data_IF_045845863620
#
_entry.id   IF_045845863620
#
_cell.length_a   1.000
_cell.length_b   1.000
_cell.length_c   1.000
_cell.angle_alpha   90.00
_cell.angle_beta   90.00
_cell.angle_gamma   90.00
#
_symmetry.space_group_name_H-M   'P 1'
#
loop_
_entity.id
_entity.type
_entity.pdbx_description
1 polymer ?
#
# COMPACT_ATOMS: atom_id res chain seq x y z
N UNK A 1 18.00 -3.28 -30.55
CA UNK A 1 17.22 -3.72 -29.58
C UNK A 1 17.37 -2.49 -28.45
N UNK A 2 17.04 -1.84 -27.99
CA UNK A 2 17.36 -1.19 -26.54
C UNK A 2 17.18 -1.93 -25.09
N UNK A 3 18.25 -2.27 -24.62
CA UNK A 3 18.16 -2.94 -23.50
C UNK A 3 16.88 -2.40 -22.42
N UNK A 4 15.81 -2.74 -22.39
CA UNK A 4 14.96 -2.66 -21.30
C UNK A 4 15.68 -2.51 -19.73
N UNK A 5 16.31 -1.53 -19.36
CA UNK A 5 17.20 -1.80 -18.23
C UNK A 5 15.57 -2.49 -17.54
N UNK A 6 16.76 -3.13 -16.39
CA UNK A 6 15.67 -4.06 -15.34
C UNK A 6 14.99 -2.97 -14.40
N UNK A 7 14.41 -2.88 -14.70
CA UNK A 7 13.18 -2.18 -13.54
C UNK A 7 13.31 -2.79 -12.13
N UNK A 8 13.36 -1.75 -11.17
CA UNK A 8 13.39 -2.01 -9.75
C UNK A 8 12.12 -1.41 -9.05
N UNK A 9 11.48 -2.30 -8.36
CA UNK A 9 10.59 -2.00 -7.08
C UNK A 9 10.94 -2.17 -5.86
N UNK A 10 10.33 -1.99 -4.78
CA UNK A 10 10.93 -1.52 -3.42
C UNK A 10 8.83 -1.72 -3.14
N UNK A 11 8.62 -2.92 -2.61
CA UNK A 11 7.32 -3.15 -1.54
C UNK A 11 7.65 -3.23 0.24
N UNK A 12 6.96 -2.25 1.18
CA UNK A 12 6.38 -2.45 2.34
C UNK A 12 5.38 -3.18 2.36
N UNK A 13 5.58 -3.93 3.72
CA UNK A 13 4.51 -4.95 3.86
C UNK A 13 4.62 -6.04 3.14
N UNK A 14 5.49 -6.48 2.24
CA UNK A 14 5.81 -7.77 1.09
C UNK A 14 5.07 -8.88 1.86
N UNK A 15 5.41 -9.63 2.30
CA UNK A 15 5.25 -10.56 3.34
C UNK A 15 3.93 -11.90 2.75
N UNK A 16 3.04 -10.64 2.77
CA UNK A 16 1.61 -10.96 2.27
C UNK A 16 0.63 -10.07 1.59
N UNK A 17 -0.67 -10.43 1.62
CA UNK A 17 -1.64 -9.49 1.05
C UNK A 17 -0.97 -8.33 0.00
N UNK A 18 -1.90 -7.23 -0.04
CA UNK A 18 -1.79 -6.56 -1.30
C UNK A 18 -0.04 -5.61 -1.73
N UNK A 19 0.32 -5.81 -0.53
CA UNK A 19 2.58 -6.17 -0.97
C UNK A 19 2.22 -7.35 -1.45
N UNK A 20 2.46 -8.27 -1.24
CA UNK A 20 2.60 -9.53 -2.02
C UNK A 20 1.95 -10.05 -3.36
N UNK A 21 0.57 -9.32 -2.94
CA UNK A 21 0.19 -9.43 -5.04
C UNK A 21 0.71 -8.43 -5.79
N UNK A 22 0.90 -7.18 -5.26
CA UNK A 22 2.14 -5.85 -5.91
C UNK A 22 3.13 -6.45 -6.22
N UNK A 23 3.90 -7.05 -5.23
CA UNK A 23 4.96 -7.67 -5.98
C UNK A 23 5.42 -8.39 -6.69
N UNK A 24 4.31 -9.73 -6.51
CA UNK A 24 4.06 -10.61 -7.76
C UNK A 24 3.85 -9.77 -9.30
N UNK A 25 3.10 -9.03 -8.75
CA UNK A 25 2.92 -7.76 -10.26
C UNK A 25 4.30 -7.43 -11.06
N UNK A 26 4.63 -6.85 -10.03
CA UNK A 26 6.25 -6.11 -10.70
C UNK A 26 7.11 -7.40 -11.41
N UNK A 27 7.48 -8.71 -10.62
CA UNK A 27 7.89 -10.21 -11.07
C UNK A 27 6.61 -10.39 -12.72
N UNK A 28 6.04 -10.01 -12.43
CA UNK A 28 5.13 -10.92 -13.94
C UNK A 28 6.12 -9.89 -14.88
N UNK A 29 5.90 -8.46 -14.83
CA UNK A 29 5.92 -7.56 -16.11
C UNK A 29 7.68 -7.29 -16.22
N UNK A 30 8.47 -8.77 -15.38
CA UNK A 30 10.03 -8.80 -15.28
C UNK A 30 10.81 -7.81 -14.68
N UNK A 31 10.21 -6.85 -13.54
CA UNK A 31 10.95 -6.15 -12.70
C UNK A 31 11.99 -7.04 -11.92
N UNK A 32 12.70 -6.35 -11.22
CA UNK A 32 13.71 -6.75 -10.42
C UNK A 32 12.40 -6.21 -8.36
N UNK A 33 12.69 -6.80 -7.66
CA UNK A 33 11.99 -6.64 -6.17
C UNK A 33 12.84 -6.67 -5.01
N UNK A 34 12.84 -5.80 -4.60
CA UNK A 34 12.53 -5.66 -3.07
C UNK A 34 11.22 -5.87 -2.14
N UNK A 35 11.51 -6.98 -1.57
CA UNK A 35 10.76 -7.33 -0.75
C UNK A 35 11.03 -7.11 0.95
N UNK A 36 9.57 -5.55 0.91
CA UNK A 36 10.48 -5.52 2.89
C UNK A 36 9.43 -5.90 3.85
N UNK A 37 9.37 -6.16 5.33
CA UNK A 37 8.64 -6.44 5.81
C UNK A 37 9.27 -6.57 7.43
N UNK A 38 8.39 -6.30 8.07
CA UNK A 38 9.17 -6.56 9.83
C UNK A 38 8.77 -8.44 10.24
N UNK A 39 7.92 -8.77 9.71
CA UNK A 39 7.75 -10.79 9.54
C UNK A 39 8.84 -11.10 8.87
N UNK A 40 10.31 -11.46 9.22
CA UNK A 40 10.98 -11.92 8.93
C UNK A 40 10.99 -13.40 8.61
N UNK A 41 10.76 -14.20 9.64
CA UNK A 41 10.12 -15.52 8.86
C UNK A 41 9.38 -15.74 8.17
N UNK A 42 8.03 -14.82 7.84
CA UNK A 42 7.04 -14.88 6.77
C UNK A 42 7.80 -14.66 5.64
N UNK A 43 8.74 -13.07 5.54
CA UNK A 43 9.42 -12.98 4.44
C UNK A 43 9.84 -13.71 3.70
N UNK A 44 11.22 -14.44 4.36
CA UNK A 44 11.99 -15.64 4.58
C UNK A 44 11.40 -16.71 3.30
N UNK A 45 9.69 -17.36 4.09
CA UNK A 45 8.78 -18.51 3.55
C UNK A 45 7.93 -17.65 2.05
N UNK A 46 7.96 -16.34 1.88
CA UNK A 46 7.32 -15.63 0.56
C UNK A 46 8.16 -15.54 -0.31
N UNK A 47 9.81 -14.87 0.40
CA UNK A 47 10.77 -15.39 -1.04
C UNK A 47 11.43 -16.64 -1.49
N UNK A 48 11.41 -17.12 -0.51
CA UNK A 48 11.79 -18.40 -1.21
C UNK A 48 10.45 -19.42 -2.19
N UNK A 49 9.24 -19.13 -1.74
CA UNK A 49 8.12 -19.55 -2.24
C UNK A 49 8.27 -18.64 -3.91
N UNK A 50 8.55 -18.02 -4.26
CA UNK A 50 8.56 -16.91 -5.04
C UNK A 50 9.75 -17.99 -5.91
N UNK A 51 10.47 -18.45 -5.53
CA UNK A 51 11.39 -19.08 -6.69
C UNK A 51 12.14 -17.81 -7.75
N UNK A 52 12.57 -17.13 -7.72
CA UNK A 52 13.30 -16.20 -8.34
C UNK A 52 14.23 -15.44 -7.43
N UNK A 53 15.63 -15.68 -6.70
CA UNK A 53 16.44 -15.67 -6.29
C UNK A 53 17.25 -14.29 -6.96
N UNK A 54 17.24 -13.97 -8.40
CA UNK A 54 17.90 -13.48 -9.21
C UNK A 54 17.17 -12.04 -9.06
N UNK A 55 16.01 -12.36 -9.13
CA UNK A 55 14.94 -10.70 -9.26
C UNK A 55 14.14 -10.23 -7.90
N UNK A 56 14.24 -10.95 -6.68
CA UNK A 56 14.18 -10.39 -5.38
C UNK A 56 15.39 -10.24 -4.32
N UNK A 57 15.06 -9.20 -3.64
CA UNK A 57 15.94 -9.85 -2.45
C UNK A 57 14.58 -9.28 -1.28
N UNK A 58 15.13 -10.38 -0.12
CA UNK A 58 14.21 -9.83 1.12
C UNK A 58 14.82 -9.05 1.96
N UNK A 59 14.13 -7.90 2.68
CA UNK A 59 15.00 -7.15 3.86
C UNK A 59 14.21 -7.05 4.76
N UNK A 60 14.34 -7.91 5.66
CA UNK A 60 13.91 -7.09 7.04
C UNK A 60 14.08 -5.96 7.86
N UNK A 61 12.54 -5.68 8.06
CA UNK A 61 12.83 -3.76 8.31
C UNK A 61 11.45 -3.93 9.32
N UNK A 62 11.99 -3.04 10.43
CA UNK A 62 11.02 -1.71 10.99
C UNK A 62 10.61 -0.99 9.96
N UNK A 63 9.48 -0.65 9.74
CA UNK A 63 9.30 1.06 8.59
C UNK A 63 9.39 1.74 9.51
N UNK A 64 9.16 2.08 10.81
CA UNK A 64 9.08 2.85 11.63
C UNK A 64 10.18 3.03 12.54
N UNK A 65 11.80 2.54 11.86
CA UNK A 65 12.81 2.59 12.43
C UNK A 65 13.54 3.10 11.35
N UNK A 66 14.13 4.86 11.28
CA UNK A 66 15.22 5.21 10.52
C UNK A 66 16.72 4.86 10.40
N UNK A 67 16.93 3.86 10.93
CA UNK A 67 18.22 3.54 10.83
C UNK A 67 17.86 1.94 9.93
N UNK A 68 17.43 1.07 10.57
CA UNK A 68 16.58 -0.03 9.86
C UNK A 68 16.27 0.13 8.10
N UNK A 69 15.36 1.16 7.71
CA UNK A 69 15.09 2.07 6.70
C UNK A 69 16.65 2.40 5.95
N UNK A 70 17.46 3.17 6.60
CA UNK A 70 18.57 3.36 5.87
C UNK A 70 19.22 2.32 5.08
N UNK A 71 19.20 1.23 6.15
CA UNK A 71 20.49 0.27 6.12
C UNK A 71 19.35 -0.93 4.45
N UNK A 72 18.54 -1.10 4.73
CA UNK A 72 17.36 -1.88 3.61
C UNK A 72 17.62 -0.90 2.27
N UNK A 73 17.43 0.07 2.08
CA UNK A 73 17.63 1.25 1.24
C UNK A 73 19.44 0.99 0.43
N UNK A 74 20.05 1.17 1.21
CA UNK A 74 21.66 0.81 0.65
C UNK A 74 21.30 -0.89 0.46
N UNK A 75 21.30 -1.61 0.99
CA UNK A 75 21.36 -2.99 0.27
C UNK A 75 20.23 -3.58 -0.75
N UNK A 76 19.37 -2.37 -0.77
CA UNK A 76 19.05 -2.65 -2.05
C UNK A 76 19.72 -2.17 -3.44
N UNK A 77 20.31 -0.61 -3.44
CA UNK A 77 21.02 -0.47 -4.48
C UNK A 77 21.81 -1.01 -4.47
N UNK A 78 22.85 -1.55 -3.30
CA UNK A 78 24.20 -2.40 -3.23
C UNK A 78 23.59 -3.62 -4.23
N UNK A 79 22.77 -4.43 -4.46
CA UNK A 79 22.18 -5.08 -5.28
C UNK A 79 21.74 -5.55 -6.54
N UNK A 80 20.59 -3.71 -6.47
CA UNK A 80 20.51 -3.66 -8.17
C UNK A 80 20.67 -2.25 -8.48
N UNK A 81 21.40 -1.49 -8.22
CA UNK A 81 22.06 -0.43 -8.54
C UNK A 81 21.17 0.77 -8.55
N UNK A 82 20.08 0.57 -8.51
CA UNK A 82 18.63 1.51 -8.79
C UNK A 82 16.85 1.25 -8.38
N UNK A 83 16.21 2.23 -8.10
CA UNK A 83 14.85 2.19 -7.47
C UNK A 83 14.01 3.05 -8.17
N UNK A 84 13.45 2.28 -9.18
CA UNK A 84 12.16 2.89 -10.04
C UNK A 84 10.90 3.47 -9.33
N UNK A 85 10.72 2.30 -8.23
CA UNK A 85 9.28 2.23 -7.38
C UNK A 85 9.46 2.38 -6.00
N UNK A 86 8.56 2.98 -5.46
CA UNK A 86 8.37 2.82 -4.21
C UNK A 86 7.01 2.26 -3.97
N UNK A 87 6.82 1.40 -3.17
CA UNK A 87 4.99 1.28 -2.92
C UNK A 87 5.33 0.96 -1.62
N UNK A 88 4.60 1.78 -0.77
CA UNK A 88 4.55 1.86 0.82
C UNK A 88 3.36 1.49 1.31
N UNK A 89 3.19 -0.01 1.51
CA UNK A 89 1.66 -0.80 2.00
C UNK A 89 1.90 -1.58 3.04
N UNK A 90 3.36 -1.32 3.80
CA UNK A 90 3.55 -1.72 5.19
C UNK A 90 2.36 -0.89 6.37
N UNK A 91 1.43 -1.18 7.12
CA UNK A 91 0.43 -0.50 7.82
C UNK A 91 -0.07 -1.51 8.79
N UNK A 92 -0.25 -0.95 9.89
CA UNK A 92 -1.24 -1.52 11.32
C UNK A 92 -2.32 -0.89 11.63
N UNK A 93 -3.24 -2.08 12.10
CA UNK A 93 -4.05 -0.83 12.49
C UNK A 93 -4.78 -1.66 14.21
N UNK A 94 -5.63 -0.78 14.83
CA UNK A 94 -6.10 -0.73 16.49
C UNK A 94 -7.41 -0.88 16.10
N UNK A 95 -8.24 -1.56 16.44
CA UNK A 95 -9.85 -1.68 16.40
C UNK A 95 -10.52 -1.37 17.61
N UNK A 96 -10.53 -0.05 18.13
CA UNK A 96 -11.13 0.20 19.64
C UNK A 96 -11.90 1.03 19.57
N UNK A 97 -12.63 1.52 20.59
CA UNK A 97 -13.15 2.83 20.79
C UNK A 97 -12.58 3.91 21.06
N UNK A 98 -12.74 4.79 20.98
CA UNK A 98 -11.73 6.25 20.95
C UNK A 98 -11.41 5.91 22.36
N UNK A 99 -12.34 5.84 23.39
CA UNK A 99 -12.21 5.96 25.06
C UNK A 99 -11.13 4.79 25.64
N UNK A 100 -10.76 3.70 24.71
CA UNK A 100 -9.93 2.80 24.92
C UNK A 100 -8.43 2.70 24.06
N UNK A 101 -8.23 3.20 23.11
CA UNK A 101 -7.18 3.60 22.53
C UNK A 101 -6.43 4.21 23.41
N UNK A 102 -5.25 3.62 23.62
CA UNK A 102 -4.25 4.28 24.16
C UNK A 102 -2.89 4.85 23.51
N UNK A 103 -2.34 5.85 24.29
CA UNK A 103 -1.61 6.64 23.83
C UNK A 103 -0.05 6.45 22.90
N UNK A 104 0.02 4.71 23.49
CA UNK A 104 1.20 4.39 22.98
C UNK A 104 0.54 3.24 21.35
N UNK A 105 -0.74 2.67 21.53
CA UNK A 105 -1.36 2.19 20.12
C UNK A 105 -1.51 3.01 18.92
N UNK A 106 -1.84 4.22 19.43
CA UNK A 106 -2.01 6.03 18.64
C UNK A 106 -0.71 5.74 18.18
N UNK A 107 0.58 6.19 18.98
CA UNK A 107 1.78 6.37 18.60
C UNK A 107 2.80 5.27 17.37
N UNK A 108 2.43 4.29 17.87
CA UNK A 108 2.49 2.78 16.84
C UNK A 108 1.50 2.78 16.08
N UNK A 109 0.54 3.15 15.72
CA UNK A 109 0.07 2.92 14.32
C UNK A 109 0.47 4.53 13.64
N UNK A 110 0.71 5.46 14.07
CA UNK A 110 1.03 6.40 13.64
C UNK A 110 2.74 6.37 12.75
N UNK A 111 3.68 5.91 13.73
CA UNK A 111 4.88 5.63 13.34
C UNK A 111 4.95 5.00 12.38
N UNK A 112 3.98 3.90 12.25
CA UNK A 112 4.10 2.53 11.12
C UNK A 112 3.74 3.18 10.10
N UNK A 113 2.19 3.69 9.83
CA UNK A 113 1.29 4.32 9.31
C UNK A 113 1.72 5.56 8.14
N UNK A 114 2.36 6.34 8.98
CA UNK A 114 2.77 7.79 8.75
C UNK A 114 4.23 7.92 8.14
N UNK A 115 4.88 7.96 10.00
CA UNK A 115 6.35 8.00 9.81
C UNK A 115 6.84 7.10 8.50
N UNK A 116 6.78 5.36 8.73
CA UNK A 116 7.21 5.16 7.77
C UNK A 116 7.30 5.22 6.33
N UNK A 117 6.06 5.20 5.58
CA UNK A 117 6.10 6.20 4.38
C UNK A 117 6.63 7.32 3.97
N UNK A 118 6.66 7.86 5.28
CA UNK A 118 7.83 9.51 5.32
C UNK A 118 9.07 9.18 5.19
N UNK A 119 9.93 8.09 6.09
CA UNK A 119 11.27 7.77 5.53
C UNK A 119 11.71 6.85 4.65
N UNK A 120 10.62 6.28 4.23
CA UNK A 120 11.23 5.37 3.20
C UNK A 120 10.80 5.88 1.49
N UNK A 121 10.10 6.93 1.54
CA UNK A 121 10.10 8.43 0.84
C UNK A 121 11.19 9.18 0.38
N UNK A 122 11.77 9.55 1.50
CA UNK A 122 13.36 10.30 1.82
C UNK A 122 14.49 9.36 1.34
N UNK A 123 14.16 8.07 1.69
CA UNK A 123 15.12 7.17 0.97
C UNK A 123 15.36 6.70 -0.18
N UNK A 124 14.39 7.16 -0.89
CA UNK A 124 13.64 5.94 -1.95
C UNK A 124 13.90 7.43 -3.30
N UNK A 125 13.59 9.06 -3.05
CA UNK A 125 14.01 9.91 -3.98
C UNK A 125 15.22 10.66 -3.75
N UNK A 126 16.42 10.22 -2.98
CA UNK A 126 17.82 10.05 -3.03
C UNK A 126 17.76 9.05 -3.63
N UNK A 127 17.99 8.09 -4.05
CA UNK A 127 18.33 6.95 -4.97
C UNK A 127 17.51 7.27 -6.17
N UNK A 128 16.12 7.90 -6.25
CA UNK A 128 15.22 8.10 -7.31
C UNK A 128 16.24 9.46 -8.28
N UNK A 129 16.26 10.13 -7.68
CA UNK A 129 17.18 11.26 -7.94
C UNK A 129 18.37 11.31 -8.80
N UNK A 130 19.11 10.56 -8.33
CA UNK A 130 20.38 10.29 -8.97
C UNK A 130 20.25 9.71 -10.75
N UNK A 131 19.24 8.91 -10.71
CA UNK A 131 18.98 8.36 -12.10
C UNK A 131 17.80 9.36 -12.86
N UNK A 132 17.25 10.30 -12.55
CA UNK A 132 16.27 11.47 -13.07
C UNK A 132 14.58 10.78 -13.08
N UNK A 133 14.10 10.33 -11.71
CA UNK A 133 12.97 10.38 -11.64
C UNK A 133 12.29 8.63 -10.85
N UNK A 134 11.52 8.61 -10.36
CA UNK A 134 10.45 7.68 -10.31
C UNK A 134 9.33 7.84 -9.71
N UNK A 135 8.86 6.89 -8.79
CA UNK A 135 7.15 6.86 -8.55
C UNK A 135 7.24 6.16 -7.22
N UNK A 136 6.43 6.74 -6.70
CA UNK A 136 5.89 5.87 -5.22
C UNK A 136 4.24 6.15 -4.96
N UNK A 137 3.72 5.26 -4.86
CA UNK A 137 2.45 4.69 -4.25
C UNK A 137 2.27 4.50 -2.80
N UNK A 138 1.73 5.54 -2.26
CA UNK A 138 1.13 5.31 -0.82
C UNK A 138 -0.09 4.34 -0.89
N UNK A 139 0.06 3.02 0.21
CA UNK A 139 -1.28 2.50 0.32
C UNK A 139 -1.94 3.38 1.11
N UNK A 140 -2.93 3.98 1.50
CA UNK A 140 -4.32 4.28 2.39
C UNK A 140 -5.45 3.80 2.29
N UNK A 141 -6.35 4.25 2.88
CA UNK A 141 -7.93 3.39 2.86
C UNK A 141 -8.85 4.18 3.03
N UNK A 142 -10.19 3.64 2.43
CA UNK A 142 -11.16 4.83 2.09
C UNK A 142 -11.66 5.14 3.61
N UNK A 143 -11.05 4.60 5.31
CA UNK A 143 -10.89 4.87 5.97
C UNK A 143 -10.14 6.24 6.24
N UNK A 144 -9.63 6.75 5.29
CA UNK A 144 -8.89 7.85 5.54
C UNK A 144 -9.47 9.00 4.51
N UNK A 145 -10.35 8.25 3.64
CA UNK A 145 -11.44 9.64 3.16
C UNK A 145 -12.52 9.64 3.36
N UNK A 146 -13.36 8.66 4.27
CA UNK A 146 -14.27 8.06 5.18
C UNK A 146 -14.48 7.93 6.72
N UNK A 147 -14.95 8.87 7.72
CA UNK A 147 -14.57 8.03 9.26
C UNK A 147 -14.95 7.04 8.91
N UNK A 148 -15.04 5.95 10.09
CA UNK A 148 -15.20 4.54 10.53
C UNK A 148 -15.44 4.17 11.60
N UNK A 149 -16.04 3.49 12.10
CA UNK A 149 -16.60 2.79 13.42
C UNK A 149 -14.92 2.34 14.04
N UNK A 150 -14.49 2.59 15.51
CA UNK A 150 -13.56 1.60 15.90
C UNK A 150 -12.13 1.79 15.09
N UNK A 151 -12.01 3.09 14.72
CA UNK A 151 -10.73 3.30 13.67
C UNK A 151 -9.94 4.19 13.97
N UNK A 152 -9.96 5.19 15.35
CA UNK A 152 -9.33 6.42 15.17
C UNK A 152 -7.95 6.46 15.09
N UNK A 153 -7.20 5.82 15.14
CA UNK A 153 -5.77 5.76 15.47
C UNK A 153 -5.51 5.53 13.72
N UNK A 154 -5.79 4.59 13.09
CA UNK A 154 -5.97 4.05 11.57
C UNK A 154 -6.66 4.87 10.65
N UNK A 155 -7.85 5.67 10.66
CA UNK A 155 -8.57 6.32 10.16
C UNK A 155 -7.46 7.62 9.81
N UNK A 156 -7.33 7.93 10.86
CA UNK A 156 -6.58 9.24 11.12
C UNK A 156 -4.89 9.75 10.77
N UNK A 157 -4.49 8.02 10.99
CA UNK A 157 -3.42 7.92 10.20
C UNK A 157 -3.35 7.67 8.58
N UNK A 158 -4.36 6.97 7.55
CA UNK A 158 -4.37 7.03 6.61
C UNK A 158 -5.07 8.42 5.85
N UNK A 159 -5.95 9.20 6.61
CA UNK A 159 -6.20 10.23 6.31
C UNK A 159 -4.57 11.19 6.09
N UNK A 160 -3.99 11.62 7.12
CA UNK A 160 -2.71 12.14 7.60
C UNK A 160 -1.55 12.01 6.00
N UNK A 161 -1.48 10.02 5.66
CA UNK A 161 -0.67 9.53 4.58
C UNK A 161 -1.26 10.36 3.56
N UNK A 162 -2.95 10.36 3.42
CA UNK A 162 -2.92 10.98 1.53
C UNK A 162 -2.64 12.44 1.81
N UNK A 163 -2.78 13.29 2.86
CA UNK A 163 -1.87 14.50 2.82
C UNK A 163 -0.64 14.02 2.36
N UNK A 164 0.38 13.78 3.42
CA UNK A 164 1.38 13.44 3.00
C UNK A 164 1.84 12.99 1.12
N UNK A 165 1.19 12.46 0.58
CA UNK A 165 0.75 11.87 -0.79
C UNK A 165 0.87 13.50 -1.50
N UNK A 166 0.01 14.53 -1.10
CA UNK A 166 -0.04 15.96 -1.82
C UNK A 166 1.51 16.43 -1.87
N UNK A 167 1.73 16.63 -0.38
CA UNK A 167 3.02 17.36 -0.22
C UNK A 167 3.83 16.51 -1.12
N UNK A 168 4.58 15.45 -1.01
CA UNK A 168 5.53 14.47 -1.29
C UNK A 168 5.39 14.76 -3.13
N UNK A 169 4.19 14.68 -3.69
CA UNK A 169 3.86 15.23 -5.20
C UNK A 169 4.34 16.36 -5.48
N UNK A 170 4.04 17.13 -4.70
CA UNK A 170 4.47 18.72 -5.19
C UNK A 170 6.24 18.64 -5.10
N UNK A 171 6.67 18.25 -3.68
CA UNK A 171 7.99 18.68 -3.71
C UNK A 171 8.74 18.03 -4.69
N UNK A 172 9.05 16.42 -5.03
CA UNK A 172 9.68 15.78 -5.21
C UNK A 172 9.18 15.85 -6.95
N UNK A 173 8.74 16.81 -7.40
CA UNK A 173 7.93 16.53 -8.92
C UNK A 173 9.42 17.30 -9.81
N UNK A 174 10.07 18.49 -9.28
CA UNK A 174 10.82 18.48 -9.60
C UNK A 174 12.18 17.65 -9.76
N UNK A 175 12.70 16.72 -9.27
CA UNK A 175 13.40 15.48 -9.50
C UNK A 175 12.70 14.25 -10.31
N UNK A 176 11.42 14.96 -11.09
CA UNK A 176 11.13 13.73 -11.68
C UNK A 176 10.42 12.82 -11.02
N UNK A 177 9.86 13.04 -9.66
CA UNK A 177 9.27 11.86 -9.28
C UNK A 177 7.41 11.93 -8.97
N UNK A 178 6.70 11.14 -9.19
CA UNK A 178 5.42 11.21 -9.20
C UNK A 178 4.96 10.49 -8.17
N UNK A 179 3.86 11.07 -7.06
CA UNK A 179 3.56 10.31 -5.77
C UNK A 179 1.94 10.12 -5.72
N UNK A 180 1.60 9.09 -5.90
CA UNK A 180 -0.17 9.40 -5.65
C UNK A 180 -0.07 8.01 -4.64
N UNK A 181 -1.50 7.58 -4.22
CA UNK A 181 -2.11 6.53 -3.17
C UNK A 181 -3.29 5.75 -4.13
N UNK A 182 -2.93 5.17 -3.31
CA UNK A 182 -4.51 3.97 -3.32
C UNK A 182 -5.29 3.84 -2.28
N UNK A 183 -6.49 3.90 -2.03
CA UNK A 183 -7.34 4.06 -1.27
C UNK A 183 -8.17 2.61 -1.26
N UNK A 184 -7.28 1.52 -0.79
CA UNK A 184 -8.60 0.47 -0.63
C UNK A 184 -9.83 0.02 -0.14
N UNK A 185 -11.05 -0.39 -0.64
CA UNK A 185 -11.85 -1.16 0.02
C UNK A 185 -11.90 -2.05 1.22
N UNK A 186 -12.93 -2.48 1.66
CA UNK A 186 -12.61 -3.75 1.74
C UNK A 186 -11.83 -4.98 0.89
N UNK A 187 -11.18 -5.71 0.98
CA UNK A 187 -10.48 -6.68 0.37
C UNK A 187 -10.60 -7.77 1.03
N UNK A 188 -10.31 -9.30 0.09
CA UNK A 188 -10.61 -10.56 0.78
C UNK A 188 -9.45 -11.29 1.02
N UNK A 189 -8.22 -10.37 2.35
CA UNK A 189 -7.24 -10.35 2.45
C UNK A 189 -7.44 -11.45 3.87
N UNK A 190 -5.70 -12.01 4.29
CA UNK A 190 -5.89 -12.99 5.39
C UNK A 190 -6.87 -12.47 6.82
N UNK A 191 -6.03 -10.89 6.62
CA UNK A 191 -6.78 -9.81 7.92
C UNK A 191 -8.25 -9.45 8.06
N UNK A 192 -8.45 -9.55 7.01
CA UNK A 192 -9.95 -9.45 7.07
C UNK A 192 -10.51 -9.91 7.05
N UNK A 193 -10.31 -11.82 6.49
CA UNK A 193 -11.13 -13.12 7.32
C UNK A 193 -10.43 -13.15 8.70
N UNK A 194 -9.59 -12.96 9.34
CA UNK A 194 -9.63 -13.25 10.78
C UNK A 194 -10.63 -12.12 11.38
N UNK A 195 -10.75 -10.75 11.29
CA UNK A 195 -11.64 -9.76 12.12
C UNK A 195 -13.11 -9.76 11.66
N UNK A 196 -13.41 -9.98 10.58
CA UNK A 196 -14.69 -9.47 9.76
C UNK A 196 -15.65 -10.87 9.72
N UNK A 197 -16.65 -10.74 10.79
CA UNK A 197 -17.44 -11.94 10.85
C UNK A 197 -19.05 -11.77 9.32
N UNK A 198 -19.34 -13.04 9.38
CA UNK A 198 -20.38 -12.94 8.53
C UNK A 198 -21.43 -11.87 8.27
N UNK A 199 -21.77 -11.75 9.34
CA UNK A 199 -22.38 -10.33 9.46
C UNK A 199 -22.01 -9.25 9.00
N UNK A 200 -20.55 -8.84 9.74
CA UNK A 200 -20.00 -8.06 8.94
C UNK A 200 -19.56 -7.67 7.68
N UNK A 201 -19.37 -9.14 7.13
CA UNK A 201 -19.11 -8.88 5.64
C UNK A 201 -20.69 -8.81 4.98
N UNK A 202 -21.76 -9.23 5.64
CA UNK A 202 -23.10 -8.51 4.91
C UNK A 202 -23.18 -6.90 4.60
N UNK A 203 -22.95 -6.51 5.94
CA UNK A 203 -23.33 -4.82 5.76
C UNK A 203 -22.36 -4.38 4.55
N UNK A 204 -21.10 -4.96 4.88
CA UNK A 204 -19.69 -4.28 3.66
C UNK A 204 -20.79 -4.65 1.93
N UNK A 205 -21.01 -5.82 2.27
CA UNK A 205 -21.46 -6.36 0.96
C UNK A 205 -22.93 -4.98 0.60
N UNK A 206 -23.39 -4.80 1.29
CA UNK A 206 -25.04 -4.05 1.59
C UNK A 206 -24.30 -2.26 1.35
N UNK A 207 -23.07 -2.50 1.12
CA UNK A 207 -22.58 -0.98 1.02
C UNK A 207 -21.96 -0.52 0.05
N UNK A 208 -21.41 -1.74 -0.68
CA UNK A 208 -20.27 -1.71 -1.74
C UNK A 208 -21.52 -2.10 -2.86
N UNK A 209 -21.38 -1.03 -3.86
CA UNK A 209 -21.91 -0.87 -5.19
C UNK A 209 -21.75 -2.26 -5.81
N UNK A 210 -20.46 -2.90 -5.92
CA UNK A 210 -20.10 -4.12 -6.59
C UNK A 210 -20.59 -5.10 -5.95
N UNK A 211 -21.14 -4.82 -4.63
CA UNK A 211 -21.63 -5.76 -3.96
C UNK A 211 -21.20 -7.28 -3.59
N UNK A 212 -19.46 -6.91 -3.33
CA UNK A 212 -18.33 -8.00 -3.33
C UNK A 212 -17.01 -7.44 -2.27
N UNK A 213 -15.96 -8.13 -1.67
CA UNK A 213 -14.70 -7.77 -1.46
C UNK A 213 -13.36 -7.61 -2.74
N UNK A 214 -13.21 -6.50 -2.73
CA UNK A 214 -12.11 -6.45 -3.66
C UNK A 214 -10.75 -7.78 -3.58
N UNK A 215 -10.39 -8.30 -4.33
CA UNK A 215 -8.99 -8.86 -4.32
C UNK A 215 -7.85 -8.10 -4.58
N UNK A 216 -7.15 -8.76 -3.52
CA UNK A 216 -5.08 -8.26 -3.98
C UNK A 216 -4.82 -8.26 -4.83
N UNK A 217 -5.03 -8.76 -6.18
CA UNK A 217 -4.63 -8.61 -7.40
C UNK A 217 -5.33 -7.24 -8.45
N UNK A 218 -6.65 -7.02 -7.69
CA UNK A 218 -7.49 -5.82 -8.25
C UNK A 218 -6.30 -4.51 -7.83
N UNK A 219 -5.78 -5.09 -6.46
CA UNK A 219 -5.39 -3.53 -5.67
C UNK A 219 -4.25 -3.65 -6.56
N UNK A 220 -3.38 -4.58 -6.69
CA UNK A 220 -1.93 -4.87 -7.08
C UNK A 220 -1.99 -4.27 -8.84
N UNK A 221 -3.19 -4.17 -9.08
CA UNK A 221 -3.09 -3.53 -11.21
C UNK A 221 -3.31 -2.34 -10.77
N UNK A 222 -3.98 -1.47 -9.97
CA UNK A 222 -4.06 0.02 -9.84
C UNK A 222 -2.77 0.12 -9.47
N UNK A 223 -2.01 -0.05 -8.27
CA UNK A 223 -0.65 0.04 -8.21
C UNK A 223 0.27 0.18 -9.21
N UNK A 224 0.25 -0.88 -9.70
CA UNK A 224 1.03 -1.03 -11.03
C UNK A 224 0.97 -0.10 -12.04
N UNK A 225 -0.77 0.41 -11.93
CA UNK A 225 -0.96 1.46 -13.30
C UNK A 225 -0.44 3.17 -12.82
N UNK A 226 -0.70 3.22 -11.70
CA UNK A 226 -0.34 4.44 -11.13
C UNK A 226 1.39 4.76 -10.97
N UNK A 227 1.83 2.98 -11.19
CA UNK A 227 3.59 3.35 -11.25
C UNK A 227 4.26 3.42 -12.38
N UNK A 228 3.55 2.86 -13.77
CA UNK A 228 3.79 2.73 -14.95
C UNK A 228 3.88 4.29 -15.83
N UNK A 229 4.58 4.06 -16.68
CA UNK A 229 4.68 5.07 -17.78
C UNK A 229 3.11 5.52 -18.32
N UNK A 230 2.09 4.99 -17.93
CA UNK A 230 0.66 5.01 -18.51
C UNK A 230 0.20 5.95 -17.33
N UNK A 231 0.86 6.41 -16.11
CA UNK A 231 0.20 6.99 -15.21
C UNK A 231 1.62 8.65 -15.46
N UNK A 232 2.29 8.37 -16.64
CA UNK A 232 2.88 10.09 -16.72
C UNK A 232 2.77 11.05 -16.12
N UNK A 233 1.18 11.14 -16.32
CA UNK A 233 0.82 12.71 -16.19
C UNK A 233 -0.08 12.97 -14.79
N UNK A 234 0.13 11.88 -14.11
CA UNK A 234 -0.38 11.55 -13.22
C UNK A 234 0.17 11.95 -11.57
N UNK A 235 0.04 12.55 -10.64
CA UNK A 235 0.57 12.87 -9.51
C UNK A 235 0.28 13.09 -8.52
N UNK A 236 0.14 13.32 -7.24
CA UNK A 236 -0.58 13.99 -6.06
C UNK A 236 -2.41 13.51 -6.38
N UNK A 237 -2.42 12.22 -6.60
CA UNK A 237 -3.89 11.82 -6.66
C UNK A 237 -3.79 10.69 -5.52
N UNK A 238 -5.32 10.45 -5.55
CA UNK A 238 -5.61 8.95 -4.63
C UNK A 238 -6.27 8.18 -5.62
N UNK A 239 -6.29 7.21 -5.74
CA UNK A 239 -7.65 6.26 -6.59
C UNK A 239 -7.96 5.63 -5.38
N UNK A 240 -9.28 5.60 -5.15
CA UNK A 240 -10.12 4.69 -4.71
C UNK A 240 -10.43 3.24 -5.39
N UNK A 241 -9.87 1.99 -4.63
CA UNK A 241 -10.14 1.03 -4.98
C UNK A 241 -11.09 -0.17 -4.75
N UNK A 242 -12.37 0.37 -4.56
CA UNK A 242 -13.36 -0.31 -3.41
C UNK A 242 -14.47 0.01 -3.68
N UNK A 243 -15.11 -0.71 -4.92
CA UNK A 243 -16.34 -1.23 -5.57
C UNK A 243 -17.39 -0.25 -5.74
N UNK A 244 -16.57 1.30 -5.40
CA UNK A 244 -17.87 2.35 -5.40
C UNK A 244 -18.05 2.72 -4.42
N UNK A 245 -17.11 1.92 -2.99
CA UNK A 245 -17.63 1.95 -1.27
C UNK A 245 -17.87 3.61 -0.96
N UNK A 246 -16.52 4.44 -1.66
CA UNK A 246 -16.57 5.65 -1.39
C UNK A 246 -17.95 6.48 -2.31
N UNK A 247 -17.52 6.36 -3.33
CA UNK A 247 -18.76 6.98 -4.43
C UNK A 247 -19.90 7.14 -4.15
N UNK A 248 -20.21 5.77 -3.24
CA UNK A 248 -21.82 5.68 -2.24
C UNK A 248 -22.70 6.50 -1.25
N UNK A 249 -23.09 7.60 -1.74
CA UNK A 249 -23.71 8.57 -0.80
C UNK A 249 -24.75 7.90 -0.01
N UNK A 250 -25.83 7.93 -0.79
CA UNK A 250 -27.06 6.55 -0.23
C UNK A 250 -27.34 5.00 -1.24
N UNK A 251 -26.12 4.16 -0.33
CA UNK A 251 -26.62 2.85 -1.19
C UNK A 251 -28.21 1.87 -0.65
N UNK A 252 -29.56 1.88 -1.17
CA UNK A 252 -30.14 1.21 -0.91
C UNK A 252 -30.04 -0.25 -1.84
N UNK A 253 -29.96 -1.02 -1.45
CA UNK A 253 -30.02 -2.78 -1.23
C UNK A 253 -31.15 -3.13 -2.10
N UNK A 254 -32.01 -2.15 -1.98
CA UNK A 254 -33.56 -2.64 -2.44
C UNK A 254 -33.95 -2.30 -3.19
N UNK A 255 -33.27 -0.75 -4.04
CA UNK A 255 -33.08 -0.31 -5.32
C UNK A 255 -32.39 -1.38 -6.06
N UNK A 256 -31.65 -1.58 -5.76
CA UNK A 256 -30.81 -2.43 -6.68
C UNK A 256 -31.62 -4.07 -7.59
N UNK A 257 -32.46 -4.26 -6.93
CA UNK A 257 -33.34 -4.93 -6.76
C UNK A 257 -32.66 -6.87 -5.71
N UNK A 258 -31.79 -6.50 -5.09
CA UNK A 258 -31.51 -7.65 -4.11
C UNK A 258 -32.73 -7.68 -3.05
N UNK A 259 -33.10 -9.09 -2.59
CA UNK A 259 -33.88 -9.41 -1.91
C UNK A 259 -33.20 -9.75 -1.14
N UNK A 260 -33.05 -9.19 0.39
CA UNK A 260 -33.03 -9.75 1.39
C UNK A 260 -34.04 -10.83 1.60
N UNK A 261 -33.33 -12.17 1.73
CA UNK A 261 -34.39 -13.90 2.09
C UNK A 261 -33.83 -13.03 3.41
N UNK A 262 -35.33 -12.82 3.85
CA UNK A 262 -35.20 -13.08 5.55
C UNK A 262 -35.01 -14.59 6.08
#
# INVERSE_FOLDING_TARGET
>A
MSGRADKVALVTGAARGIGLAAAKRFLAEGWRVGLLDIDADNLKRTHAALARPDSTLALACDVADATAVSAAFAALAERFGRLDVLVNNAGIAVFKPLLETTPEEWSRVLAVNLTGPFLCAQAAAALMREQGGGSIVNITSISGLRASTLRVAYGTSKAALEHLTRQQAVELAALGIRVNAVAPGPVDTAMAKAVHTPAIRADYHDAIPLNRYGLEEELAEAIYFLCSERASYITGQTLAVDGGFDAAGIGLPTLRGERRNG
#
